data_IF_956745461685
#
_entry.id   IF_956745461685
#
_cell.length_a   1.000
_cell.length_b   1.000
_cell.length_c   1.000
_cell.angle_alpha   90.00
_cell.angle_beta   90.00
_cell.angle_gamma   90.00
#
_symmetry.space_group_name_H-M   'P 1'
#
loop_
_entity.id
_entity.type
_entity.pdbx_description
1 polymer ?
#
# COMPACT_ATOMS: atom_id res chain seq x y z
N UNK A 1 1.15 -17.58 30.19
CA UNK A 1 2.07 -17.69 29.00
C UNK A 1 2.51 -18.99 28.23
N UNK A 2 2.90 -20.31 29.22
CA UNK A 2 3.38 -21.14 28.58
C UNK A 2 2.30 -22.54 28.72
N UNK A 3 1.04 -21.75 27.66
CA UNK A 3 0.12 -23.31 27.30
C UNK A 3 -0.19 -22.50 26.10
N UNK A 4 -0.23 -21.67 25.48
CA UNK A 4 -0.52 -21.39 24.00
C UNK A 4 0.07 -20.82 23.10
N UNK A 5 1.63 -20.39 23.69
CA UNK A 5 2.58 -19.50 23.58
C UNK A 5 2.37 -17.88 22.33
N UNK A 6 1.41 -17.56 23.43
CA UNK A 6 1.12 -16.34 22.59
C UNK A 6 2.30 -15.16 23.54
N UNK A 7 2.30 -14.45 22.44
CA UNK A 7 2.77 -12.67 23.06
C UNK A 7 2.19 -12.60 23.65
N UNK A 8 2.88 -11.20 24.87
CA UNK A 8 2.35 -10.32 25.82
C UNK A 8 1.24 -9.72 25.29
N UNK A 9 1.37 -9.01 24.14
CA UNK A 9 0.54 -8.20 23.07
C UNK A 9 -0.88 -9.03 23.47
N UNK A 10 -0.57 -10.12 22.31
CA UNK A 10 -1.19 -10.74 21.89
C UNK A 10 -2.95 -11.68 22.91
N UNK A 11 -1.50 -12.39 24.03
CA UNK A 11 -2.45 -12.40 25.29
C UNK A 11 -3.24 -10.71 25.76
N UNK A 12 -2.81 -9.63 26.08
CA UNK A 12 -4.16 -8.54 26.35
C UNK A 12 -4.83 -8.35 25.79
N UNK A 13 -4.22 -8.33 24.05
CA UNK A 13 -5.90 -8.78 23.33
C UNK A 13 -6.77 -9.17 23.05
N UNK A 14 -6.47 -10.49 23.71
CA UNK A 14 -7.34 -11.39 24.05
C UNK A 14 -8.52 -11.23 25.19
N UNK A 15 -7.53 -10.73 26.30
CA UNK A 15 -8.15 -10.71 27.22
C UNK A 15 -9.27 -9.22 26.93
N UNK A 16 -9.32 -8.26 26.03
CA UNK A 16 -10.10 -7.42 25.64
C UNK A 16 -11.15 -7.68 24.87
N UNK A 17 -11.21 -8.90 24.24
CA UNK A 17 -12.26 -9.53 23.65
C UNK A 17 -13.89 -9.11 24.16
N UNK A 18 -14.69 -9.20 23.60
CA UNK A 18 -16.09 -8.95 23.77
C UNK A 18 -16.53 -10.34 23.74
N UNK A 19 -17.43 -10.82 24.55
CA UNK A 19 -18.31 -11.90 23.72
C UNK A 19 -18.61 -12.14 22.40
N UNK A 20 -19.18 -10.86 22.16
CA UNK A 20 -20.05 -10.50 20.59
C UNK A 20 -18.81 -11.01 19.28
N UNK A 21 -17.45 -10.91 19.83
CA UNK A 21 -16.13 -11.38 18.95
C UNK A 21 -16.30 -12.85 18.98
N UNK A 22 -16.32 -13.41 19.73
CA UNK A 22 -16.62 -14.67 19.39
C UNK A 22 -17.81 -15.33 18.67
N UNK A 23 -18.53 -14.64 17.76
CA UNK A 23 -19.79 -14.86 16.82
C UNK A 23 -19.33 -15.92 15.84
N UNK A 24 -19.85 -16.76 15.31
CA UNK A 24 -19.33 -17.33 13.75
C UNK A 24 -19.18 -16.30 12.76
N UNK A 25 -19.85 -14.82 12.71
CA UNK A 25 -19.81 -14.05 11.65
C UNK A 25 -18.93 -13.09 11.90
N UNK A 26 -18.15 -12.78 13.26
CA UNK A 26 -17.04 -12.25 13.43
C UNK A 26 -16.01 -12.99 13.38
N UNK A 27 -16.01 -14.36 13.44
CA UNK A 27 -14.37 -15.28 13.30
C UNK A 27 -14.66 -15.14 11.94
N UNK A 28 -15.35 -15.52 11.26
CA UNK A 28 -15.04 -15.43 9.53
C UNK A 28 -14.58 -14.24 9.05
N UNK A 29 -15.31 -13.04 9.56
CA UNK A 29 -14.39 -11.75 9.12
C UNK A 29 -12.32 -12.04 9.70
N UNK A 30 -12.21 -12.48 10.99
CA UNK A 30 -10.98 -12.31 11.61
C UNK A 30 -10.43 -13.32 10.70
N UNK A 31 -10.53 -14.44 10.09
CA UNK A 31 -10.25 -15.35 8.89
C UNK A 31 -9.96 -14.44 7.42
N UNK A 32 -11.31 -13.81 7.28
CA UNK A 32 -11.12 -13.52 6.13
C UNK A 32 -10.10 -12.19 5.86
N UNK A 33 -9.67 -11.56 6.98
CA UNK A 33 -9.02 -10.23 7.46
C UNK A 33 -7.41 -10.79 7.15
N UNK A 34 -7.30 -12.18 8.00
CA UNK A 34 -5.89 -13.28 8.03
C UNK A 34 -5.19 -13.32 6.54
N UNK A 35 -6.16 -13.78 5.48
CA UNK A 35 -6.23 -14.36 4.06
C UNK A 35 -5.63 -12.62 3.64
N UNK A 36 -6.63 -12.08 3.54
CA UNK A 36 -6.04 -10.73 3.10
C UNK A 36 -5.07 -10.17 3.27
N UNK A 37 -4.82 -10.13 4.67
CA UNK A 37 -3.28 -9.70 5.19
C UNK A 37 -2.10 -10.60 4.62
N UNK A 38 -2.15 -11.87 4.37
CA UNK A 38 -1.16 -12.71 3.64
C UNK A 38 -0.96 -12.86 2.28
N UNK A 39 -1.77 -12.64 1.63
CA UNK A 39 -1.62 -12.03 0.53
C UNK A 39 -1.19 -10.65 0.05
N UNK A 40 -1.54 -9.67 1.31
CA UNK A 40 -0.87 -8.22 0.46
C UNK A 40 0.41 -8.43 1.41
N UNK A 41 1.14 -8.85 2.25
CA UNK A 41 2.14 -9.07 2.60
C UNK A 41 3.16 -9.88 1.30
N UNK A 42 2.46 -11.00 0.60
CA UNK A 42 3.34 -12.10 -0.46
C UNK A 42 3.23 -10.83 -1.62
N UNK A 43 2.52 -9.94 -1.84
CA UNK A 43 2.43 -8.90 -3.14
C UNK A 43 3.17 -8.02 -2.48
N UNK A 44 3.43 -7.60 -1.58
CA UNK A 44 4.68 -6.44 -1.39
C UNK A 44 5.91 -7.18 -1.09
N UNK A 45 6.19 -7.90 -0.64
CA UNK A 45 7.37 -9.24 -0.62
C UNK A 45 7.95 -9.35 -1.90
N UNK A 46 6.97 -9.54 -2.85
CA UNK A 46 7.26 -9.93 -4.14
C UNK A 46 7.70 -8.53 -5.11
N UNK A 47 7.05 -7.52 -4.73
CA UNK A 47 7.43 -5.91 -5.24
C UNK A 47 8.87 -5.93 -4.73
N UNK A 48 9.26 -5.91 -2.96
CA UNK A 48 10.26 -5.34 -2.53
C UNK A 48 11.72 -6.35 -3.39
N UNK A 49 11.57 -7.86 -3.44
CA UNK A 49 12.79 -8.72 -3.66
C UNK A 49 12.41 -8.84 -5.42
N UNK A 50 12.04 -7.89 -6.16
CA UNK A 50 12.33 -7.84 -7.89
C UNK A 50 12.12 -6.46 -8.01
N UNK A 51 13.08 -5.88 -8.51
CA UNK A 51 13.59 -4.70 -8.84
C UNK A 51 12.67 -4.00 -10.46
N UNK A 52 12.54 -4.86 -10.87
CA UNK A 52 12.03 -4.30 -12.57
C UNK A 52 10.20 -4.33 -11.74
N UNK A 53 9.62 -5.07 -11.07
CA UNK A 53 8.17 -4.97 -10.43
C UNK A 53 8.17 -3.65 -9.84
N UNK A 54 9.36 -3.26 -8.63
CA UNK A 54 9.38 -2.09 -8.02
C UNK A 54 9.25 -0.70 -9.53
N UNK A 55 10.03 -1.24 -10.43
CA UNK A 55 9.79 0.07 -11.36
C UNK A 55 8.73 -0.05 -12.02
N UNK A 56 8.11 -1.11 -12.65
CA UNK A 56 6.27 -0.92 -12.96
C UNK A 56 5.24 -0.08 -12.45
N UNK A 57 5.60 -0.66 -10.48
CA UNK A 57 4.49 -0.15 -9.55
C UNK A 57 4.84 1.50 -9.49
N UNK A 58 6.16 1.62 -9.59
CA UNK A 58 6.66 3.40 -9.63
C UNK A 58 6.06 3.85 -10.62
N UNK A 59 6.39 3.74 -12.07
CA UNK A 59 5.81 3.87 -13.48
C UNK A 59 4.17 4.32 -13.33
N UNK A 60 3.74 3.05 -12.80
CA UNK A 60 2.10 2.81 -12.78
C UNK A 60 1.36 4.15 -11.64
N UNK A 61 2.26 4.19 -10.71
CA UNK A 61 1.01 5.16 -9.80
C UNK A 61 1.91 6.89 -9.89
N UNK A 62 3.25 6.97 -10.79
CA UNK A 62 3.76 8.63 -11.85
C UNK A 62 2.32 8.67 -12.66
N UNK A 63 2.11 7.71 -13.48
CA UNK A 63 1.27 7.65 -14.70
C UNK A 63 -0.16 8.08 -14.03
N UNK A 64 -0.17 7.50 -12.60
CA UNK A 64 -2.22 7.71 -12.03
C UNK A 64 -1.77 9.15 -11.88
N UNK A 65 -0.64 9.92 -11.18
CA UNK A 65 -0.55 11.18 -10.52
C UNK A 65 -1.04 12.18 -11.60
N UNK A 66 -0.09 11.92 -13.01
CA UNK A 66 0.05 12.62 -14.31
C UNK A 66 -1.64 12.46 -14.79
N UNK A 67 -2.38 11.41 -14.57
CA UNK A 67 -3.94 11.67 -15.41
C UNK A 67 -4.93 12.11 -14.10
N UNK A 68 -4.31 12.32 -12.67
CA UNK A 68 -5.31 12.96 -12.17
C UNK A 68 -4.96 14.29 -11.66
N UNK A 69 -3.82 15.08 -11.74
CA UNK A 69 -3.42 16.03 -11.64
C UNK A 69 -3.12 16.72 -13.01
N UNK A 70 -2.45 16.25 -13.95
CA UNK A 70 -1.37 17.05 -14.66
C UNK A 70 -2.59 17.81 -15.71
N UNK A 71 -1.59 19.18 -16.09
CA UNK A 71 -2.73 20.09 -16.81
C UNK A 71 -1.73 19.98 -18.02
N UNK A 72 -1.81 20.94 -18.95
CA UNK A 72 -1.15 20.85 -20.49
C UNK A 72 -0.41 21.95 -20.27
N UNK A 73 1.01 22.06 -20.87
CA UNK A 73 1.93 23.19 -20.49
C UNK A 73 1.49 24.67 -21.18
N UNK A 74 1.41 25.28 -19.90
CA UNK A 74 0.88 26.97 -20.49
C UNK A 74 1.61 27.79 -20.85
N UNK A 75 3.12 27.24 -21.54
CA UNK A 75 3.83 28.06 -21.97
C UNK A 75 4.44 27.47 -23.57
N UNK A 76 4.75 27.93 -24.39
CA UNK A 76 5.41 27.16 -25.53
C UNK A 76 6.68 27.27 -25.87
N UNK A 77 7.38 26.58 -26.29
CA UNK A 77 9.58 26.64 -26.45
C UNK A 77 9.07 27.50 -27.61
N UNK A 78 9.85 28.16 -27.85
CA UNK A 78 10.10 29.20 -28.98
C UNK A 78 11.74 28.91 -29.75
N UNK A 79 12.21 28.55 -30.73
CA UNK A 79 13.56 28.55 -30.54
C UNK A 79 14.47 29.67 -30.74
N UNK A 80 13.50 31.06 -30.68
CA UNK A 80 14.07 32.53 -31.16
C UNK A 80 15.06 32.83 -30.06
N UNK A 81 15.99 33.20 -30.93
CA UNK A 81 17.49 33.47 -30.06
C UNK A 81 17.88 35.17 -30.10
N UNK A 82 16.41 36.29 -30.83
CA UNK A 82 16.51 37.21 -30.40
C UNK A 82 16.42 37.59 -29.17
N UNK A 83 17.08 37.79 -28.70
CA UNK A 83 17.18 39.54 -28.11
C UNK A 83 18.51 39.38 -26.92
N UNK A 84 19.75 39.16 -27.56
CA UNK A 84 21.05 39.46 -27.08
C UNK A 84 21.93 40.22 -27.79
N UNK A 85 21.51 41.25 -28.64
CA UNK A 85 22.43 42.46 -29.58
C UNK A 85 22.07 43.87 -29.33
N UNK A 86 22.89 44.27 -27.67
CA UNK A 86 23.28 45.63 -27.48
C UNK A 86 23.61 46.99 -28.24
#
# INVERSE_FOLDING_TARGET
MAKFDFSDQQAEYILLMRLQSLVGLEIQKISDEIDEKIKLIEYLESIINNSEKLDEVVVEELNYIKEKYGDERKTEVSNDLGVYSL
#
